data_IF_427549331258
#
_entry.id   IF_427549331258
#
_cell.length_a   1.000
_cell.length_b   1.000
_cell.length_c   1.000
_cell.angle_alpha   90.00
_cell.angle_beta   90.00
_cell.angle_gamma   90.00
#
_symmetry.space_group_name_H-M   'P 1'
#
loop_
_entity.id
_entity.type
_entity.pdbx_description
1 polymer ?
#
# COMPACT_ATOMS: atom_id res chain seq x y z
N UNK A 1 4.04 14.99 16.08
CA UNK A 1 5.06 13.88 16.06
C UNK A 1 4.88 13.14 14.24
N UNK A 2 6.12 13.15 13.31
CA UNK A 2 6.43 13.07 12.12
C UNK A 2 6.86 11.72 11.88
N UNK A 3 5.89 10.94 10.67
CA UNK A 3 6.43 9.40 10.32
C UNK A 3 7.80 9.77 9.13
N UNK A 4 8.52 9.31 9.63
CA UNK A 4 10.09 8.76 9.02
C UNK A 4 9.72 8.06 7.29
N UNK A 5 9.97 8.90 6.54
CA UNK A 5 10.19 8.48 5.28
C UNK A 5 11.47 8.70 4.66
N UNK A 6 12.17 7.37 4.08
CA UNK A 6 13.30 7.38 3.03
C UNK A 6 12.68 7.64 1.41
N UNK A 7 13.61 9.02 1.48
CA UNK A 7 13.38 9.44 -0.39
C UNK A 7 14.94 9.38 -0.71
N UNK A 8 14.87 9.00 -2.26
CA UNK A 8 15.98 9.33 -2.67
C UNK A 8 16.62 11.14 -2.70
N UNK A 9 17.46 11.54 -2.73
CA UNK A 9 18.56 12.71 -2.34
C UNK A 9 17.80 13.97 -3.85
N UNK A 10 17.99 13.30 -4.99
CA UNK A 10 17.47 13.85 -5.97
C UNK A 10 16.24 13.84 -6.27
N UNK A 11 15.79 13.62 -5.53
CA UNK A 11 13.49 13.73 -6.11
C UNK A 11 12.81 14.40 -5.30
N UNK A 12 13.85 14.98 -4.53
CA UNK A 12 12.84 15.95 -3.28
C UNK A 12 13.95 17.14 -2.60
N UNK A 13 13.05 18.04 -2.84
CA UNK A 13 14.19 19.40 -2.27
C UNK A 13 13.03 20.14 -1.36
N UNK A 14 13.73 20.74 0.07
CA UNK A 14 13.10 21.17 1.31
C UNK A 14 11.96 22.39 0.51
N UNK A 15 11.04 22.43 0.61
CA UNK A 15 9.68 23.32 0.41
C UNK A 15 9.00 22.41 -0.30
N UNK A 16 9.52 21.15 -1.55
CA UNK A 16 8.55 20.83 -2.46
C UNK A 16 7.13 20.45 -1.42
N UNK A 17 6.38 20.62 -2.43
CA UNK A 17 4.87 20.05 -2.07
C UNK A 17 5.05 18.40 -2.31
N UNK A 18 4.15 17.57 -1.44
CA UNK A 18 4.46 16.20 -1.94
C UNK A 18 3.36 15.66 -1.12
N UNK A 19 2.83 14.68 -1.96
CA UNK A 19 1.92 13.73 -1.57
C UNK A 19 2.17 12.71 -0.77
N UNK A 20 1.90 12.20 0.38
CA UNK A 20 1.84 11.44 1.25
C UNK A 20 0.68 10.12 1.12
N UNK A 21 1.48 8.70 0.74
CA UNK A 21 0.29 7.95 1.19
C UNK A 21 1.19 6.92 2.72
N UNK A 22 -0.08 6.85 3.44
CA UNK A 22 0.31 6.41 4.77
C UNK A 22 0.50 4.45 4.62
N UNK A 23 1.39 4.19 5.63
CA UNK A 23 1.08 2.65 5.69
C UNK A 23 -0.17 2.14 5.74
N UNK A 24 -0.61 1.00 5.51
CA UNK A 24 -1.94 0.40 5.54
C UNK A 24 -2.80 1.30 4.20
N UNK A 25 -2.34 1.52 3.47
CA UNK A 25 -3.09 2.20 2.37
C UNK A 25 -2.62 1.42 1.06
N UNK A 26 -4.05 1.56 0.13
CA UNK A 26 -3.63 1.15 -1.25
C UNK A 26 -3.78 1.67 -2.11
N UNK A 27 -3.37 1.55 -2.97
CA UNK A 27 -2.87 2.64 -4.19
C UNK A 27 -3.76 1.44 -5.39
N UNK A 28 -3.98 3.03 -6.38
CA UNK A 28 -4.86 2.32 -7.33
C UNK A 28 -3.84 1.53 -8.61
N UNK A 29 -4.34 0.43 -8.98
CA UNK A 29 -3.83 -0.45 -9.41
C UNK A 29 -2.98 0.24 -10.98
N UNK A 30 -3.98 1.42 -11.53
CA UNK A 30 -3.43 1.86 -12.63
C UNK A 30 -3.05 3.42 -12.40
N UNK A 31 -2.71 3.41 -11.69
CA UNK A 31 -1.84 4.82 -10.52
C UNK A 31 -0.31 3.89 -10.62
N UNK A 32 -0.87 2.94 -10.51
CA UNK A 32 1.20 2.28 -10.02
C UNK A 32 1.30 1.64 -11.27
N UNK A 33 0.75 1.23 -12.41
CA UNK A 33 1.08 0.94 -14.01
C UNK A 33 1.69 1.85 -14.81
N UNK A 34 0.77 3.31 -14.34
CA UNK A 34 1.08 4.71 -15.04
C UNK A 34 2.41 5.08 -14.53
N UNK A 35 3.00 4.55 -13.46
CA UNK A 35 4.17 5.05 -12.59
C UNK A 35 5.39 4.52 -12.66
N UNK A 36 5.02 3.12 -13.13
CA UNK A 36 5.72 2.02 -13.43
C UNK A 36 6.58 1.85 -12.03
N UNK A 37 5.59 1.82 -11.11
CA UNK A 37 5.78 1.06 -9.34
C UNK A 37 5.59 -0.19 -8.86
N UNK A 38 4.98 -0.83 -9.99
CA UNK A 38 5.57 -2.53 -9.68
C UNK A 38 6.70 -3.30 -9.49
N UNK A 39 6.75 -4.25 -8.46
CA UNK A 39 7.88 -4.48 -8.62
C UNK A 39 8.32 -5.73 -9.56
N UNK A 40 9.95 -6.10 -9.37
CA UNK A 40 10.52 -7.09 -10.51
C UNK A 40 9.69 -8.07 -11.32
N UNK A 41 8.51 -8.90 -10.05
CA UNK A 41 7.84 -10.33 -10.45
C UNK A 41 6.36 -9.62 -10.80
N UNK A 42 6.18 -8.21 -11.05
CA UNK A 42 5.12 -8.08 -11.02
C UNK A 42 5.30 -7.28 -12.53
N UNK A 43 6.44 -6.68 -12.92
CA UNK A 43 6.67 -5.57 -14.16
C UNK A 43 5.75 -5.86 -15.21
N UNK A 44 5.25 -7.23 -15.69
CA UNK A 44 4.72 -6.95 -17.02
C UNK A 44 3.28 -6.04 -16.90
N UNK A 45 2.95 -5.50 -15.22
CA UNK A 45 1.78 -4.57 -15.02
C UNK A 45 2.51 -3.32 -15.42
N UNK A 46 3.82 -2.96 -15.00
CA UNK A 46 3.67 -1.69 -16.01
C UNK A 46 3.23 -1.37 -17.12
N UNK A 47 3.53 0.53 -17.28
CA UNK A 47 3.11 1.04 -18.33
C UNK A 47 4.29 0.83 -19.52
N UNK A 48 5.83 0.82 -18.86
CA UNK A 48 7.20 0.48 -19.33
C UNK A 48 7.31 -0.75 -19.63
N UNK A 49 6.62 -1.50 -19.60
CA UNK A 49 6.97 -2.90 -20.02
C UNK A 49 7.83 -3.17 -21.08
N UNK A 50 7.74 -3.07 -22.14
CA UNK A 50 8.61 -3.17 -23.16
C UNK A 50 9.53 -2.67 -23.36
N UNK A 51 10.00 -1.39 -22.92
CA UNK A 51 11.51 -1.20 -22.54
C UNK A 51 12.10 -2.13 -21.77
N UNK A 52 11.26 -2.61 -20.66
CA UNK A 52 12.36 -3.36 -19.12
C UNK A 52 12.55 -4.70 -20.69
N UNK A 53 11.45 -5.05 -21.48
CA UNK A 53 11.89 -6.30 -22.08
C UNK A 53 13.06 -6.17 -23.19
N UNK A 54 12.86 -5.25 -23.84
CA UNK A 54 14.18 -5.01 -24.64
C UNK A 54 15.30 -4.61 -23.54
N UNK A 55 15.35 -4.15 -22.86
CA UNK A 55 16.77 -3.73 -22.28
C UNK A 55 17.24 -5.54 -21.52
N UNK A 56 15.88 -6.29 -21.30
CA UNK A 56 16.71 -7.86 -20.81
C UNK A 56 17.29 -8.64 -22.06
N UNK A 57 16.24 -8.15 -23.26
CA UNK A 57 16.99 -9.08 -24.27
C UNK A 57 18.19 -8.38 -24.79
N UNK A 58 18.51 -7.38 -23.98
CA UNK A 58 20.12 -6.50 -24.56
C UNK A 58 21.02 -7.14 -23.73
N UNK A 59 21.02 -7.17 -22.71
CA UNK A 59 21.71 -8.27 -21.64
C UNK A 59 22.62 -7.37 -20.53
N UNK A 60 21.50 -5.91 -20.38
CA UNK A 60 21.36 -4.85 -19.75
C UNK A 60 19.97 -5.28 -18.28
N UNK A 61 20.29 -6.52 -17.74
CA UNK A 61 18.91 -6.52 -16.60
C UNK A 61 19.30 -5.40 -15.38
N UNK A 62 20.48 -5.29 -15.19
CA UNK A 62 19.99 -4.44 -13.97
C UNK A 62 19.81 -3.16 -14.09
N UNK A 63 20.01 -2.51 -15.75
CA UNK A 63 19.25 -0.88 -15.59
C UNK A 63 18.00 -1.59 -16.04
N UNK A 64 17.06 -2.46 -16.51
CA UNK A 64 15.58 -3.14 -16.51
C UNK A 64 15.38 -2.74 -14.93
N UNK A 65 16.14 -3.31 -13.88
CA UNK A 65 15.82 -3.65 -12.64
C UNK A 65 15.34 -2.51 -11.84
N UNK A 66 16.48 -1.10 -12.54
CA UNK A 66 16.47 0.37 -12.04
C UNK A 66 15.07 0.98 -12.51
N UNK A 67 14.44 0.28 -13.72
CA UNK A 67 13.15 1.14 -14.47
C UNK A 67 11.47 0.33 -13.34
N UNK A 68 11.58 -0.41 -12.83
CA UNK A 68 10.76 -1.06 -12.10
C UNK A 68 10.56 -0.63 -10.77
N UNK A 69 9.43 -0.44 -10.10
CA UNK A 69 9.15 -0.31 -8.89
C UNK A 69 9.27 -1.22 -7.56
N UNK A 70 8.44 -0.73 -6.44
CA UNK A 70 8.50 -2.01 -5.11
C UNK A 70 7.23 -2.64 -4.58
N UNK A 71 6.08 -2.30 -5.48
CA UNK A 71 4.73 -2.72 -4.96
C UNK A 71 4.37 -4.09 -5.86
N UNK A 72 3.77 -4.47 -5.00
CA UNK A 72 3.44 -5.99 -5.29
C UNK A 72 1.93 -6.07 -5.67
N UNK A 73 1.21 -6.74 -5.99
CA UNK A 73 -0.19 -6.96 -6.87
C UNK A 73 -0.73 -6.29 -6.25
N UNK A 74 -0.93 -6.08 -4.80
CA UNK A 74 -1.82 -5.82 -4.23
C UNK A 74 -1.61 -3.89 -3.72
N UNK A 75 -0.85 -3.17 -4.35
CA UNK A 75 -0.82 -1.75 -4.27
C UNK A 75 -0.33 -1.40 -2.72
N UNK A 76 -0.29 -2.17 -1.48
CA UNK A 76 -0.82 -1.85 -0.37
C UNK A 76 0.73 -1.28 0.35
N UNK A 77 0.85 -0.26 0.72
CA UNK A 77 1.98 0.52 1.31
C UNK A 77 2.42 -0.13 2.60
N UNK A 78 3.49 -0.09 2.60
CA UNK A 78 3.84 -1.14 3.60
C UNK A 78 5.38 -0.16 4.29
N UNK A 79 5.16 -0.24 5.65
CA UNK A 79 6.53 -0.12 6.17
C UNK A 79 8.09 -1.12 5.30
N UNK A 80 8.70 -0.07 4.91
CA UNK A 80 10.14 -1.13 4.71
C UNK A 80 11.48 -0.78 4.95
N UNK A 81 12.20 -1.10 5.49
CA UNK A 81 13.42 -0.79 6.11
C UNK A 81 14.60 -0.91 4.89
N UNK A 82 14.99 0.64 4.45
CA UNK A 82 16.01 1.05 3.78
C UNK A 82 17.27 1.34 4.33
N UNK A 83 18.58 0.46 3.81
CA UNK A 83 19.41 0.72 4.52
C UNK A 83 19.45 1.04 5.86
N UNK A 84 18.97 0.08 6.69
CA UNK A 84 18.10 0.41 8.24
C UNK A 84 17.78 1.47 8.72
N UNK A 85 17.23 2.12 8.01
CA UNK A 85 16.33 3.05 8.02
C UNK A 85 14.51 2.75 7.98
N UNK A 86 13.78 2.80 8.68
CA UNK A 86 12.61 2.41 8.95
C UNK A 86 11.67 3.46 7.69
N UNK A 87 11.08 3.07 7.10
CA UNK A 87 10.35 4.10 6.51
C UNK A 87 8.96 3.54 5.98
N UNK A 88 7.85 4.59 6.65
CA UNK A 88 6.97 4.78 6.98
C UNK A 88 5.90 5.34 5.91
N UNK A 89 5.97 4.70 4.59
CA UNK A 89 4.71 5.22 3.64
C UNK A 89 5.55 5.52 2.50
N UNK A 90 4.81 6.22 1.60
CA UNK A 90 5.41 6.56 0.23
C UNK A 90 5.11 8.06 -0.02
N UNK A 91 5.75 8.76 -0.45
CA UNK A 91 5.79 10.32 -1.06
C UNK A 91 6.24 10.02 -2.51
N UNK A 92 4.73 10.91 -3.24
CA UNK A 92 5.12 11.02 -4.56
C UNK A 92 4.82 12.86 -5.03
N UNK A 93 5.47 13.27 -6.03
CA UNK A 93 4.86 14.99 -6.82
C UNK A 93 3.88 14.26 -7.12
N UNK A 94 3.02 15.74 -7.58
CA UNK A 94 1.83 16.11 -8.29
C UNK A 94 2.16 15.29 -9.61
N UNK A 95 3.44 15.26 -10.76
CA UNK A 95 3.91 14.59 -11.91
C UNK A 95 2.83 12.87 -11.66
N UNK A 96 3.14 12.11 -10.63
CA UNK A 96 2.45 11.12 -10.72
C UNK A 96 1.30 11.06 -11.00
N UNK A 97 0.10 11.93 -10.40
CA UNK A 97 -0.98 11.77 -10.60
C UNK A 97 -1.39 12.33 -12.16
N UNK A 98 -0.78 13.19 -12.78
CA UNK A 98 -0.72 13.81 -14.02
C UNK A 98 -0.43 12.48 -14.96
N UNK A 99 0.78 11.56 -15.00
CA UNK A 99 1.05 10.23 -15.63
C UNK A 99 -0.17 9.34 -15.63
N UNK A 100 -1.45 9.38 -14.09
CA UNK A 100 -1.97 8.46 -14.37
C UNK A 100 -3.71 8.88 -14.77
N UNK A 101 -3.65 10.80 -14.52
CA UNK A 101 -4.89 10.47 -15.23
C UNK A 101 -4.46 12.80 -15.39
N UNK A 102 -4.07 12.85 -17.11
CA UNK A 102 -3.71 13.75 -17.67
C UNK A 102 -4.42 15.08 -17.35
N UNK A 103 -5.93 15.06 -17.38
CA UNK A 103 -6.96 15.94 -16.18
C UNK A 103 -6.66 16.54 -15.28
N UNK A 104 -5.99 16.10 -14.45
CA UNK A 104 -5.27 16.17 -12.53
C UNK A 104 -4.03 17.82 -13.39
N UNK A 105 -3.73 17.66 -14.25
CA UNK A 105 -2.41 18.60 -14.83
C UNK A 105 -2.64 20.21 -14.45
N UNK A 106 -4.03 20.36 -14.38
CA UNK A 106 -4.70 21.65 -13.44
C UNK A 106 -5.21 21.95 -12.29
N UNK A 107 -5.11 20.68 -11.34
CA UNK A 107 -5.23 20.74 -10.23
C UNK A 107 -4.29 21.62 -9.40
N UNK A 108 -4.61 22.30 -8.41
CA UNK A 108 -3.52 23.10 -7.65
C UNK A 108 -3.46 22.32 -6.47
N UNK A 109 -2.40 21.40 -5.87
CA UNK A 109 -2.43 20.91 -4.54
C UNK A 109 -2.58 21.56 -3.48
N UNK A 110 -2.22 22.77 -3.58
CA UNK A 110 -1.79 23.56 -1.95
C UNK A 110 -3.04 24.26 -1.81
N UNK A 111 -4.57 23.83 -2.55
CA UNK A 111 -5.70 24.05 -2.82
C UNK A 111 -6.34 22.94 -1.70
N UNK A 112 -5.54 21.79 -1.22
CA UNK A 112 -5.58 20.43 -0.82
C UNK A 112 -5.06 20.81 0.65
N UNK A 113 -4.70 21.67 1.24
CA UNK A 113 -3.69 21.79 2.60
C UNK A 113 -4.41 21.97 3.35
N UNK A 114 -5.22 22.49 3.53
CA UNK A 114 -6.13 23.70 4.20
C UNK A 114 -7.32 22.64 4.72
N UNK A 115 -7.98 21.59 3.78
CA UNK A 115 -9.30 21.33 3.70
C UNK A 115 -9.34 20.06 4.72
N UNK A 116 -8.31 19.21 4.37
CA UNK A 116 -8.53 17.95 5.07
C UNK A 116 -7.22 16.87 5.05
N UNK A 117 -6.98 17.02 6.28
CA UNK A 117 -5.42 16.14 6.76
C UNK A 117 -5.55 14.84 5.42
N UNK A 118 -6.34 14.41 5.06
CA UNK A 118 -6.22 12.80 4.30
C UNK A 118 -7.82 13.28 3.32
N UNK A 119 -7.11 13.61 2.02
CA UNK A 119 -8.10 13.15 0.97
C UNK A 119 -7.36 11.37 0.06
N UNK A 120 -8.42 10.74 -0.66
CA UNK A 120 -8.02 9.62 -1.35
C UNK A 120 -8.62 9.86 -2.88
N UNK A 121 -8.95 11.07 -2.99
CA UNK A 121 -9.61 11.07 -3.96
C UNK A 121 -9.39 12.55 -5.17
N UNK A 122 -8.97 12.96 -5.93
CA UNK A 122 -8.73 14.16 -6.68
C UNK A 122 -10.00 14.18 -7.62
N UNK A 123 -10.68 15.04 -8.06
CA UNK A 123 -11.69 15.60 -8.56
C UNK A 123 -13.23 14.18 -9.08
N UNK A 124 -12.76 13.35 -8.13
CA UNK A 124 -13.76 12.21 -8.20
C UNK A 124 -13.00 10.59 -8.07
N UNK A 125 -11.76 11.34 -9.03
CA UNK A 125 -11.00 9.39 -9.16
C UNK A 125 -10.00 9.36 -7.65
N UNK A 126 -10.39 7.88 -7.23
CA UNK A 126 -10.02 7.68 -6.25
C UNK A 126 -8.62 6.76 -6.67
N UNK A 127 -7.47 7.10 -6.08
CA UNK A 127 -6.39 6.74 -6.24
C UNK A 127 -5.60 5.75 -5.01
N UNK A 128 -6.59 6.08 -4.07
CA UNK A 128 -5.91 5.56 -2.03
C UNK A 128 -6.56 5.28 -1.24
N UNK A 129 -7.01 4.17 -1.05
CA UNK A 129 -8.05 3.22 -0.53
C UNK A 129 -7.38 3.05 0.75
N UNK A 130 -8.29 2.50 2.07
CA UNK A 130 -7.61 1.84 2.91
C UNK A 130 -7.50 0.50 2.91
N UNK A 131 -6.56 0.09 3.54
CA UNK A 131 -6.35 -1.36 3.45
C UNK A 131 -7.05 -2.23 4.03
N UNK A 132 -7.99 -3.20 3.85
CA UNK A 132 -8.88 -4.42 4.54
C UNK A 132 -8.62 -5.81 4.57
N UNK A 133 -7.91 -5.85 5.44
CA UNK A 133 -6.84 -7.32 5.32
C UNK A 133 -8.54 -8.16 4.89
N UNK A 134 -7.99 -9.40 3.92
CA UNK A 134 -9.05 -10.86 3.69
C UNK A 134 -9.37 -11.23 4.91
N UNK A 135 -10.56 -11.19 5.70
CA UNK A 135 -10.70 -12.41 6.36
C UNK A 135 -11.27 -13.70 5.75
N UNK A 136 -10.69 -14.97 5.59
CA UNK A 136 -11.36 -16.21 5.21
C UNK A 136 -12.25 -16.07 5.56
N UNK A 137 -13.65 -16.11 4.70
CA UNK A 137 -14.62 -16.88 5.52
C UNK A 137 -14.12 -18.21 6.79
N UNK A 138 -15.07 -18.49 7.85
CA UNK A 138 -14.83 -19.38 8.63
C UNK A 138 -15.16 -20.45 7.81
N UNK A 139 -14.01 -21.51 7.05
CA UNK A 139 -15.04 -22.69 6.49
C UNK A 139 -15.73 -23.91 7.53
N UNK A 140 -16.69 -23.84 7.37
CA UNK A 140 -17.42 -24.69 8.26
C UNK A 140 -16.90 -26.03 7.86
N UNK A 141 -15.82 -26.52 7.53
CA UNK A 141 -15.45 -28.06 6.97
C UNK A 141 -15.53 -28.62 8.16
N UNK A 142 -17.17 -29.05 8.30
CA UNK A 142 -17.45 -30.48 8.60
C UNK A 142 -17.00 -31.28 8.21
N UNK A 143 -15.46 -31.64 8.35
CA UNK A 143 -14.62 -33.12 8.09
C UNK A 143 -14.69 -33.81 9.46
N UNK A 144 -15.61 -34.31 9.35
CA UNK A 144 -15.86 -35.70 9.78
C UNK A 144 -14.77 -36.93 9.98
N UNK A 145 -13.81 -36.07 11.16
CA UNK A 145 -12.58 -37.11 11.42
C UNK A 145 -12.90 -36.79 13.04
N UNK A 146 -12.55 -37.78 13.62
CA UNK A 146 -13.37 -37.72 15.49
C UNK A 146 -12.30 -37.47 16.38
N UNK A 147 -12.13 -36.00 16.01
CA UNK A 147 -11.52 -35.69 17.02
C UNK A 147 -12.54 -35.34 18.44
N UNK A 148 -12.68 -35.87 19.23
CA UNK A 148 -13.36 -35.06 20.76
C UNK A 148 -12.92 -33.77 20.72
N UNK A 149 -14.38 -33.03 20.34
CA UNK A 149 -14.21 -31.65 20.90
C UNK A 149 -13.62 -31.60 22.22
N UNK A 150 -12.37 -31.30 22.53
CA UNK A 150 -12.13 -29.94 23.77
C UNK A 150 -12.81 -29.42 24.04
N UNK A 151 -13.93 -29.49 25.38
CA UNK A 151 -14.49 -28.97 25.53
C UNK A 151 -14.10 -27.10 25.73
N UNK A 152 -14.91 -25.72 25.53
CA UNK A 152 -14.24 -24.78 25.86
C UNK A 152 -13.85 -24.73 27.14
N UNK A 153 -12.31 -24.49 27.68
CA UNK A 153 -11.88 -24.21 29.07
C UNK A 153 -12.48 -23.11 29.42
N UNK A 154 -13.37 -22.48 29.05
CA UNK A 154 -14.40 -21.61 29.59
C UNK A 154 -15.68 -21.46 29.74
N UNK A 155 -16.50 -21.68 30.79
CA UNK A 155 -17.63 -21.87 31.06
C UNK A 155 -18.17 -20.34 30.81
N UNK A 156 -19.42 -19.95 30.39
CA UNK A 156 -20.05 -19.07 30.14
C UNK A 156 -20.58 -18.31 31.25
N UNK A 157 -20.25 -17.71 32.28
CA UNK A 157 -20.78 -17.57 33.43
C UNK A 157 -21.83 -16.56 32.86
N UNK A 158 -22.04 -15.59 32.22
CA UNK A 158 -23.64 -14.87 32.37
C UNK A 158 -23.80 -15.22 30.45
N UNK A 159 -25.19 -15.61 30.84
CA UNK A 159 -26.15 -16.46 28.93
C UNK A 159 -26.18 -14.48 28.65
N UNK A 160 -25.63 -14.63 27.72
CA UNK A 160 -26.02 -13.45 25.83
C UNK A 160 -24.16 -12.67 26.31
N UNK A 161 -23.28 -12.99 27.69
CA UNK A 161 -22.48 -12.56 27.64
C UNK A 161 -21.31 -13.03 25.97
N UNK A 162 -20.94 -12.23 25.27
CA UNK A 162 -20.06 -12.40 24.30
C UNK A 162 -18.69 -12.30 25.08
N UNK A 163 -17.86 -13.74 24.41
CA UNK A 163 -16.44 -13.93 24.99
C UNK A 163 -15.43 -12.48 23.87
N UNK A 164 -15.36 -11.25 24.68
CA UNK A 164 -14.20 -10.96 23.73
C UNK A 164 -13.44 -11.28 24.01
N UNK A 165 -11.94 -11.53 23.33
CA UNK A 165 -10.69 -11.83 23.46
C UNK A 165 -10.24 -10.58 23.32
N UNK A 166 -9.92 -10.26 24.67
CA UNK A 166 -9.51 -9.11 25.39
C UNK A 166 -8.19 -9.58 25.14
N UNK A 167 -6.64 -8.74 24.34
CA UNK A 167 -5.76 -8.70 24.51
C UNK A 167 -5.73 -7.54 25.75
N UNK A 168 -4.95 -8.93 27.11
CA UNK A 168 -4.99 -8.22 28.45
C UNK A 168 -3.49 -7.11 28.84
N UNK A 169 -2.98 -7.28 27.44
CA UNK A 169 -1.57 -6.08 27.41
C UNK A 169 -1.99 -4.55 27.03
N UNK A 170 -2.82 -4.52 26.64
CA UNK A 170 -3.78 -2.87 26.37
C UNK A 170 -4.11 -2.12 27.66
N UNK A 171 -4.16 -3.24 28.52
CA UNK A 171 -4.99 -2.18 30.20
C UNK A 171 -3.92 -1.75 30.95
N UNK A 172 -2.59 -1.93 30.63
CA UNK A 172 -1.82 -1.31 31.67
C UNK A 172 -1.29 -0.12 31.29
#
# INVERSE_FOLDING_TARGET
DGEDIVVRKDEVTPGDLMIYARIETVLDSNFLAANNLYEWSEKERNKNYQEVLDLINSGKEDEAKRKVGFFNKHGRVKMVKLRGCPSKGFLFKKDALVKWDPSLNDVNLEDYIDEVPYFDSINGEVFIKVYVPYVAPCSNHHGNRGRQKKEPKFDILIPGQFSFNYDTTSLN
#
